data_IF_006416087314
#
_entry.id   IF_006416087314
#
_cell.length_a   1.000
_cell.length_b   1.000
_cell.length_c   1.000
_cell.angle_alpha   90.00
_cell.angle_beta   90.00
_cell.angle_gamma   90.00
#
_symmetry.space_group_name_H-M   'P 1'
#
loop_
_entity.id
_entity.type
_entity.pdbx_description
1 polymer ?
#
# COMPACT_ATOMS: atom_id res chain seq x y z
N UNK A 1 16.96 -0.94 20.87
CA UNK A 1 17.32 0.07 20.08
C UNK A 1 17.88 -0.31 18.44
N UNK A 2 17.47 -0.45 17.50
CA UNK A 2 18.26 -0.32 16.22
C UNK A 2 18.49 1.03 15.36
N UNK A 3 19.67 1.35 15.90
CA UNK A 3 19.90 2.73 15.62
C UNK A 3 20.47 3.04 14.22
N UNK A 4 20.17 2.42 13.19
CA UNK A 4 20.46 3.09 11.99
C UNK A 4 19.22 1.86 11.41
N UNK A 5 18.60 2.50 10.69
CA UNK A 5 17.30 1.57 9.41
C UNK A 5 18.30 2.15 8.53
N UNK A 6 18.85 2.25 7.73
CA UNK A 6 19.32 2.54 7.10
C UNK A 6 18.41 2.54 5.32
N UNK A 7 17.48 1.44 5.75
CA UNK A 7 16.13 1.18 4.79
C UNK A 7 15.17 2.50 5.12
N UNK A 8 15.20 3.45 5.72
CA UNK A 8 13.99 4.64 5.86
C UNK A 8 14.26 5.39 4.61
N UNK A 9 14.26 4.82 2.99
CA UNK A 9 14.54 6.30 2.35
C UNK A 9 13.28 6.97 2.73
N UNK A 10 14.04 8.39 2.29
CA UNK A 10 13.10 9.87 2.47
C UNK A 10 12.18 9.60 0.85
N UNK A 11 11.21 10.30 0.78
CA UNK A 11 10.59 10.32 0.02
C UNK A 11 10.46 11.77 -0.55
N UNK A 12 10.88 12.34 -1.85
CA UNK A 12 10.91 13.07 -2.20
C UNK A 12 9.40 13.63 -3.40
N UNK A 13 8.36 14.56 -3.20
CA UNK A 13 7.70 15.14 -3.90
C UNK A 13 7.96 16.61 -4.27
N UNK A 14 7.65 17.21 -5.46
CA UNK A 14 7.40 18.60 -5.93
C UNK A 14 8.72 19.23 -5.22
N UNK A 15 9.81 18.58 -5.08
CA UNK A 15 11.30 19.05 -4.88
C UNK A 15 11.86 18.84 -3.12
N UNK A 16 10.62 18.45 -1.88
CA UNK A 16 10.47 18.51 -1.04
C UNK A 16 10.69 16.96 -0.74
N UNK A 17 11.71 16.87 0.50
CA UNK A 17 12.09 15.76 1.00
C UNK A 17 11.25 15.35 2.15
N UNK A 18 10.56 14.22 2.32
CA UNK A 18 9.57 13.76 3.17
C UNK A 18 10.08 12.72 3.87
N UNK A 19 10.40 13.06 5.71
CA UNK A 19 10.24 11.67 6.51
C UNK A 19 8.62 11.31 6.55
N UNK A 20 8.50 10.03 5.81
CA UNK A 20 7.28 9.43 6.03
C UNK A 20 7.19 8.07 6.85
N UNK A 21 8.64 7.47 7.40
CA UNK A 21 8.35 6.41 7.90
C UNK A 21 8.87 6.60 10.14
N UNK A 22 7.98 6.58 10.49
CA UNK A 22 7.94 6.58 12.06
C UNK A 22 8.49 5.05 12.84
N UNK A 23 9.15 4.44 13.45
CA UNK A 23 8.84 3.50 14.59
C UNK A 23 7.91 3.71 15.60
N UNK A 24 6.88 2.96 15.70
CA UNK A 24 5.84 2.91 16.25
C UNK A 24 5.28 1.38 16.66
N UNK A 25 5.59 1.21 18.45
CA UNK A 25 5.16 0.01 19.05
C UNK A 25 6.07 -1.04 17.91
N UNK A 26 7.24 -0.81 18.00
CA UNK A 26 8.05 -1.97 17.11
C UNK A 26 8.26 -2.57 15.72
N UNK A 27 7.72 -1.16 15.11
CA UNK A 27 7.47 -1.47 13.79
C UNK A 27 7.44 -0.45 13.13
N UNK A 28 8.05 0.12 12.10
CA UNK A 28 8.36 0.92 11.18
C UNK A 28 6.83 1.19 10.45
N UNK A 29 6.53 2.25 10.73
CA UNK A 29 4.72 2.65 9.84
C UNK A 29 5.18 3.42 9.05
N UNK A 30 4.69 3.72 8.15
CA UNK A 30 4.41 4.61 7.08
C UNK A 30 3.50 5.31 7.25
N UNK A 31 3.57 6.90 7.95
CA UNK A 31 2.79 8.19 8.20
C UNK A 31 2.46 9.06 6.61
N UNK A 32 1.36 8.71 6.37
CA UNK A 32 1.05 9.52 5.14
C UNK A 32 0.68 11.00 5.21
N UNK A 33 0.36 11.12 6.64
CA UNK A 33 -0.06 12.57 6.76
C UNK A 33 1.42 13.43 6.91
N UNK A 34 2.16 12.95 6.55
CA UNK A 34 3.94 13.31 6.73
C UNK A 34 4.45 14.01 4.86
N UNK A 35 3.38 13.30 4.06
CA UNK A 35 2.89 13.31 2.82
C UNK A 35 2.50 15.08 2.28
N UNK A 36 2.44 15.77 3.13
CA UNK A 36 1.69 16.74 3.01
C UNK A 36 0.61 16.99 1.63
N UNK A 37 0.02 16.06 1.40
CA UNK A 37 -0.83 15.96 0.20
C UNK A 37 -2.36 15.36 0.99
N UNK A 38 -3.51 15.88 0.42
CA UNK A 38 -4.66 15.21 0.30
C UNK A 38 -4.78 13.65 0.48
N UNK A 39 -4.96 13.12 1.73
CA UNK A 39 -5.29 11.98 2.01
C UNK A 39 -6.20 11.28 0.88
N UNK A 40 -7.48 11.67 0.81
CA UNK A 40 -8.21 11.89 -0.49
C UNK A 40 -7.96 11.34 -1.68
N UNK A 41 -6.57 11.26 -2.08
CA UNK A 41 -5.65 11.29 -3.65
C UNK A 41 -4.73 10.74 -3.37
N UNK A 42 -4.43 10.02 -2.37
CA UNK A 42 -3.20 9.54 -1.77
C UNK A 42 -3.29 7.65 -1.80
N UNK A 43 -2.49 7.44 -2.07
CA UNK A 43 -2.81 5.22 -2.07
C UNK A 43 -1.27 4.94 -1.47
N UNK A 44 -1.39 3.78 -0.78
CA UNK A 44 0.01 3.25 0.01
C UNK A 44 -0.08 1.83 -0.58
N UNK A 45 0.71 1.21 -1.29
CA UNK A 45 0.61 -0.49 -1.29
C UNK A 45 2.15 -1.02 -0.93
N UNK A 46 1.59 -1.75 -0.42
CA UNK A 46 2.19 -2.47 0.48
C UNK A 46 2.28 -4.23 0.88
N UNK A 47 3.25 -4.84 1.08
CA UNK A 47 2.95 -6.50 1.62
C UNK A 47 3.06 -6.70 3.22
N UNK A 48 3.04 -5.68 3.75
CA UNK A 48 3.47 -5.32 5.34
C UNK A 48 2.00 -4.76 5.88
N UNK A 49 1.24 -5.26 6.24
CA UNK A 49 -0.50 -4.43 6.93
C UNK A 49 0.35 -3.56 8.05
N UNK A 50 1.35 -4.10 8.90
CA UNK A 50 2.29 -3.07 9.84
C UNK A 50 2.67 -1.78 9.37
N UNK A 51 2.81 -1.67 8.03
CA UNK A 51 3.31 -0.47 7.57
C UNK A 51 2.32 0.85 6.95
N UNK A 52 0.61 0.18 6.94
CA UNK A 52 0.38 1.67 6.90
C UNK A 52 -1.11 1.07 7.98
N UNK A 53 -0.42 0.88 9.69
CA UNK A 53 -1.62 0.82 10.21
C UNK A 53 -2.24 1.77 11.26
N UNK A 54 -1.60 2.82 10.26
CA UNK A 54 -2.43 5.01 10.45
C UNK A 54 -3.61 5.08 9.67
N UNK A 55 -3.14 4.25 8.23
CA UNK A 55 -3.80 4.74 6.79
C UNK A 55 -4.12 3.38 6.31
N UNK A 56 -4.91 2.55 7.25
CA UNK A 56 -5.87 1.33 6.69
C UNK A 56 -6.81 1.48 4.81
N UNK A 57 -7.36 2.46 5.36
CA UNK A 57 -8.69 3.05 4.27
C UNK A 57 -7.45 3.48 3.10
N UNK A 58 -6.44 4.19 3.11
CA UNK A 58 -5.69 4.16 2.09
C UNK A 58 -5.00 2.97 1.16
N UNK A 59 -4.96 1.56 1.65
CA UNK A 59 -3.91 1.03 1.56
C UNK A 59 -4.40 0.08 0.42
N UNK A 60 -3.68 -0.38 -0.38
CA UNK A 60 -3.70 -1.54 -1.56
C UNK A 60 -2.97 -2.61 -0.94
N UNK A 61 -2.98 -3.68 -0.15
CA UNK A 61 -2.56 -4.57 0.20
C UNK A 61 -1.91 -5.66 -1.11
N UNK A 62 -0.47 -5.92 -1.22
CA UNK A 62 -0.23 -7.24 -2.24
C UNK A 62 0.54 -7.73 -1.70
N UNK A 63 0.96 -8.94 -2.43
CA UNK A 63 1.25 -9.84 -1.73
C UNK A 63 3.06 -9.67 -1.85
N UNK A 64 3.62 -10.32 -1.09
CA UNK A 64 5.01 -10.90 -0.75
C UNK A 64 5.54 -11.52 -2.36
N UNK A 65 6.38 -10.78 -3.23
CA UNK A 65 6.94 -11.45 -3.95
C UNK A 65 8.37 -11.85 -3.68
N UNK A 66 8.36 -13.66 -4.24
CA UNK A 66 9.80 -14.60 -3.95
C UNK A 66 10.06 -15.04 -5.21
N UNK A 67 10.54 -14.39 -5.87
CA UNK A 67 10.87 -15.23 -7.27
C UNK A 67 10.15 -15.98 -8.04
N UNK A 68 8.88 -15.54 -8.29
CA UNK A 68 7.77 -16.37 -8.89
C UNK A 68 7.92 -15.42 -10.52
N UNK A 69 8.50 -15.87 -11.58
CA UNK A 69 8.47 -15.23 -12.93
C UNK A 69 6.75 -15.42 -13.36
N UNK A 70 6.31 -16.28 -12.78
CA UNK A 70 4.95 -16.17 -12.97
C UNK A 70 3.81 -14.96 -12.68
N UNK A 71 4.29 -14.37 -11.63
CA UNK A 71 3.17 -13.44 -10.65
C UNK A 71 2.82 -12.09 -11.55
N UNK A 72 1.85 -11.75 -11.57
CA UNK A 72 1.25 -10.78 -12.16
C UNK A 72 0.25 -9.90 -11.80
N UNK A 73 0.77 -9.73 -10.28
CA UNK A 73 0.07 -8.84 -9.31
C UNK A 73 0.15 -7.22 -9.28
N UNK A 74 1.11 -7.08 -9.91
CA UNK A 74 1.31 -5.69 -10.45
C UNK A 74 1.00 -5.20 -11.52
N UNK A 75 1.05 -6.29 -12.32
CA UNK A 75 -0.08 -5.74 -13.41
C UNK A 75 -1.66 -5.78 -13.62
N UNK A 76 -1.93 -6.76 -12.78
CA UNK A 76 -3.48 -6.95 -12.11
C UNK A 76 -3.85 -5.97 -11.82
N UNK A 77 -3.28 -5.09 -11.05
CA UNK A 77 -3.76 -3.45 -10.04
C UNK A 77 -3.89 -2.80 -11.00
N UNK A 78 -3.14 -2.51 -12.74
CA UNK A 78 -3.50 -1.53 -13.30
C UNK A 78 -4.91 -0.58 -13.81
N UNK A 79 -5.45 -1.97 -14.45
CA UNK A 79 -7.19 -1.39 -14.38
C UNK A 79 -7.75 -1.10 -13.20
N UNK A 80 -7.30 -1.14 -11.79
CA UNK A 80 -7.99 -0.79 -10.40
C UNK A 80 -7.12 0.66 -10.16
N UNK A 81 -6.06 1.00 -10.47
CA UNK A 81 -5.68 2.37 -10.27
C UNK A 81 -5.85 3.32 -11.39
N UNK A 82 -6.31 2.75 -12.94
CA UNK A 82 -7.03 3.31 -13.62
C UNK A 82 -8.44 3.76 -12.98
N UNK A 83 -9.01 3.46 -12.51
CA UNK A 83 -10.34 3.73 -11.33
C UNK A 83 -10.44 4.44 -10.39
N UNK A 84 -9.31 4.45 -9.42
CA UNK A 84 -9.13 5.59 -8.36
C UNK A 84 -8.53 7.05 -8.96
N UNK A 85 -7.75 6.70 -10.29
CA UNK A 85 -7.15 8.22 -10.90
C UNK A 85 -8.54 8.87 -11.33
N UNK A 86 -9.99 8.31 -11.24
CA UNK A 86 -11.07 8.88 -11.98
C UNK A 86 -11.75 9.61 -11.20
N UNK A 87 -11.44 9.29 -9.41
CA UNK A 87 -12.43 9.59 -8.74
C UNK A 87 -11.51 10.76 -7.88
N UNK A 88 -12.74 11.56 -6.96
CA UNK A 88 -12.22 12.41 -6.11
C UNK A 88 -11.79 12.18 -5.00
N UNK A 89 -12.49 11.21 -4.71
CA UNK A 89 -11.64 10.33 -2.89
C UNK A 89 -11.70 9.21 -3.01
N UNK A 90 -10.34 8.64 -3.29
CA UNK A 90 -10.20 6.78 -3.00
C UNK A 90 -10.77 6.22 -2.19
N UNK A 91 -11.33 6.51 -0.89
CA UNK A 91 -11.93 6.23 0.16
C UNK A 91 -13.61 5.41 -1.06
N UNK A 92 -13.79 6.39 -1.76
CA UNK A 92 -14.85 5.78 -2.27
C UNK A 92 -15.00 4.80 -2.93
N UNK A 93 -13.58 3.99 -3.70
CA UNK A 93 -13.90 2.82 -4.17
C UNK A 93 -13.08 1.79 -2.83
N UNK A 94 -11.88 2.37 -2.18
CA UNK A 94 -11.08 1.78 -1.28
C UNK A 94 -12.03 1.26 -0.19
N UNK A 95 -13.09 1.88 0.76
CA UNK A 95 -13.57 2.02 1.79
C UNK A 95 -14.94 0.86 1.42
N UNK A 96 -15.63 1.26 0.17
CA UNK A 96 -16.26 0.24 -0.29
C UNK A 96 -16.07 -1.04 -0.66
N UNK A 97 -14.57 -1.35 -1.07
CA UNK A 97 -14.08 -2.80 -1.21
C UNK A 97 -14.64 -3.25 0.51
N UNK A 98 -15.75 -3.93 0.74
CA UNK A 98 -15.33 -5.15 0.96
C UNK A 98 -14.54 -6.14 0.72
N UNK A 99 -12.83 -6.18 0.75
CA UNK A 99 -11.77 -6.43 0.22
C UNK A 99 -12.05 -8.42 -0.25
N UNK A 100 -12.08 -8.30 -2.13
CA UNK A 100 -12.47 -9.85 -2.06
C UNK A 100 -11.57 -10.26 -2.79
N UNK A 101 -10.40 -9.60 -2.45
CA UNK A 101 -8.37 -9.92 -3.02
C UNK A 101 -8.41 -11.27 -1.81
N UNK A 102 -9.42 -12.41 -2.58
CA UNK A 102 -8.68 -13.98 -2.25
C UNK A 102 -7.77 -14.55 -2.83
N UNK A 103 -6.74 -14.59 -3.11
CA UNK A 103 -5.85 -15.35 -4.34
C UNK A 103 -6.18 -16.62 -4.47
N UNK A 104 -6.81 -17.43 -3.04
CA UNK A 104 -6.84 -18.90 -3.31
C UNK A 104 -8.41 -19.12 -3.65
N UNK A 105 -9.12 -17.99 -3.98
CA UNK A 105 -10.77 -18.62 -4.26
C UNK A 105 -10.85 -19.13 -6.27
N UNK A 106 -10.13 -19.33 -6.91
CA UNK A 106 -9.51 -20.03 -8.16
C UNK A 106 -8.72 -21.63 -7.75
N UNK A 107 -8.26 -21.60 -6.75
CA UNK A 107 -8.38 -22.91 -6.43
C UNK A 107 -9.52 -23.85 -6.39
N UNK A 108 -10.24 -24.72 -7.53
CA UNK A 108 -11.12 -25.63 -7.37
C UNK A 108 -10.81 -26.75 -6.79
N UNK A 109 -11.61 -27.36 -5.49
CA UNK A 109 -11.39 -28.54 -4.66
C UNK A 109 -11.96 -29.88 -6.11
N UNK A 110 -10.54 -30.78 -5.84
CA UNK A 110 -10.71 -32.06 -7.06
C UNK A 110 -9.40 -32.50 -7.08
N UNK A 111 -9.26 -33.81 -6.55
CA UNK A 111 -8.28 -34.59 -6.82
C UNK A 111 -7.16 -34.43 -6.01
#
# INVERSE_FOLDING_TARGET
PINNADFVVPVEIDGAVHQVCVFHRGNYVKDLNSLGRDLRRVVIVDNSPASYIFHPDNAVPVASWFDDMTDSELLDLIPFFEKLAKVDSVYTVLRNSNHPYNPTANSSPGT
#
